data_IF_174395850220
#
_entry.id   IF_174395850220
#
_cell.length_a   1.000
_cell.length_b   1.000
_cell.length_c   1.000
_cell.angle_alpha   90.00
_cell.angle_beta   90.00
_cell.angle_gamma   90.00
#
_symmetry.space_group_name_H-M   'P 1'
#
loop_
_entity.id
_entity.type
_entity.pdbx_description
1 polymer ?
#
# COMPACT_ATOMS: atom_id res chain seq x y z
N UNK A 1 8.47 1.95 -0.46
CA UNK A 1 8.64 2.66 0.00
C UNK A 1 8.66 3.98 -1.06
N UNK A 2 8.51 4.08 -2.33
CA UNK A 2 7.82 5.28 -3.05
C UNK A 2 6.98 5.81 -2.63
N UNK A 3 5.58 4.75 -2.50
CA UNK A 3 4.58 5.32 -2.07
C UNK A 3 4.38 5.78 -1.03
N UNK A 4 5.00 5.36 0.15
CA UNK A 4 4.83 6.26 1.42
C UNK A 4 5.36 7.51 0.84
N UNK A 5 6.47 7.70 0.50
CA UNK A 5 6.74 8.90 0.54
C UNK A 5 5.96 10.05 -0.86
N UNK A 6 5.06 9.23 -1.58
CA UNK A 6 4.09 10.06 -1.81
C UNK A 6 3.00 10.91 -1.12
N UNK A 7 2.37 9.41 -0.14
CA UNK A 7 1.56 10.22 1.02
C UNK A 7 2.23 11.35 1.56
N UNK A 8 3.22 10.92 2.27
CA UNK A 8 3.89 12.00 2.79
C UNK A 8 4.32 13.39 2.29
N UNK A 9 4.30 13.73 1.09
CA UNK A 9 4.35 14.67 0.34
C UNK A 9 3.00 15.30 0.50
N UNK A 10 1.65 14.39 0.18
CA UNK A 10 0.59 15.22 -0.45
C UNK A 10 0.20 15.38 1.95
N UNK A 11 0.28 15.03 2.59
CA UNK A 11 -0.04 15.63 3.83
C UNK A 11 1.00 16.70 3.68
N UNK A 12 1.93 16.77 3.79
CA UNK A 12 2.94 18.36 3.72
C UNK A 12 2.30 19.36 3.07
N UNK A 13 2.29 19.08 2.10
CA UNK A 13 1.08 19.83 0.97
C UNK A 13 -0.39 20.31 1.45
N UNK A 14 -1.20 19.30 2.45
CA UNK A 14 -2.27 20.02 3.04
C UNK A 14 -3.32 19.08 1.92
N UNK A 15 -2.55 18.25 0.72
CA UNK A 15 -3.61 17.47 -0.20
C UNK A 15 -3.94 16.18 0.28
N UNK A 16 -3.68 15.42 1.23
CA UNK A 16 -4.27 14.36 1.41
C UNK A 16 -5.77 14.51 2.06
N UNK A 17 -6.46 13.93 1.58
CA UNK A 17 -8.13 13.75 2.45
C UNK A 17 -8.27 12.39 3.06
N UNK A 18 -9.10 12.31 3.90
CA UNK A 18 -9.33 11.04 4.18
C UNK A 18 -10.80 10.52 3.84
N UNK A 19 -11.23 9.87 3.24
CA UNK A 19 -12.70 9.15 2.92
C UNK A 19 -12.67 7.80 3.67
N UNK A 20 -14.18 7.38 3.58
CA UNK A 20 -14.46 6.01 3.76
C UNK A 20 -13.96 5.22 2.69
N UNK A 21 -13.54 3.75 3.55
CA UNK A 21 -12.85 3.28 2.32
C UNK A 21 -13.87 2.90 1.23
N UNK A 22 -13.18 2.66 -0.39
CA UNK A 22 -13.81 1.98 -0.96
C UNK A 22 -13.64 0.48 -2.06
N UNK A 23 -14.51 -0.48 -2.13
CA UNK A 23 -14.68 -1.60 -2.15
C UNK A 23 -13.80 -1.44 -3.96
N UNK A 24 -13.23 -1.00 -4.52
CA UNK A 24 -12.20 -0.93 -5.65
C UNK A 24 -11.56 -1.91 -6.42
N UNK A 25 -11.60 -2.96 -5.20
CA UNK A 25 -10.58 -3.84 -5.89
C UNK A 25 -11.37 -5.25 -6.08
N UNK A 26 -12.23 -5.46 -5.82
CA UNK A 26 -13.44 -6.85 -6.12
C UNK A 26 -12.86 -7.55 -7.54
N UNK A 27 -12.90 -6.97 -8.54
CA UNK A 27 -12.80 -7.44 -10.06
C UNK A 27 -11.21 -7.88 -9.72
N UNK A 28 -10.49 -7.03 -9.65
CA UNK A 28 -8.72 -7.23 -9.57
C UNK A 28 -8.23 -8.55 -8.65
N UNK A 29 -9.01 -8.70 -7.50
CA UNK A 29 -8.78 -10.18 -6.57
C UNK A 29 -9.39 -10.82 -7.28
N UNK A 30 -10.79 -11.04 -7.95
CA UNK A 30 -11.34 -12.19 -8.81
C UNK A 30 -10.24 -12.52 -10.13
N UNK A 31 -9.82 -11.30 -10.52
CA UNK A 31 -9.29 -12.10 -12.09
C UNK A 31 -7.55 -12.52 -11.60
N UNK A 32 -7.10 -11.61 -10.58
CA UNK A 32 -5.78 -12.84 -10.00
C UNK A 32 -5.59 -13.84 -9.26
N UNK A 33 -6.53 -13.57 -8.55
CA UNK A 33 -6.95 -14.69 -7.20
C UNK A 33 -7.47 -15.85 -7.52
N UNK A 34 -8.86 -15.48 -8.40
CA UNK A 34 -9.89 -16.47 -8.11
C UNK A 34 -9.25 -17.43 -9.67
N UNK A 35 -8.80 -17.13 -10.51
CA UNK A 35 -7.99 -17.92 -11.48
C UNK A 35 -6.82 -18.89 -11.10
N UNK A 36 -5.97 -18.75 -9.75
CA UNK A 36 -5.54 -19.58 -9.39
C UNK A 36 -6.31 -20.35 -8.10
N UNK A 37 -7.44 -20.24 -7.94
CA UNK A 37 -8.46 -20.65 -7.23
C UNK A 37 -7.76 -20.80 -5.62
N UNK A 38 -7.18 -19.49 -5.34
CA UNK A 38 -7.15 -19.41 -3.69
C UNK A 38 -7.85 -18.09 -3.12
N UNK A 39 -8.87 -17.46 -3.84
CA UNK A 39 -9.60 -16.15 -3.75
C UNK A 39 -10.11 -16.38 -2.30
N UNK A 40 -11.22 -17.89 -2.36
CA UNK A 40 -11.81 -18.01 -1.03
C UNK A 40 -10.99 -18.06 0.14
N UNK A 41 -9.81 -18.49 0.44
CA UNK A 41 -8.75 -18.39 1.48
C UNK A 41 -8.42 -16.74 1.78
N UNK A 42 -8.24 -15.76 0.41
CA UNK A 42 -7.83 -14.33 1.05
C UNK A 42 -9.14 -13.53 1.38
N UNK A 43 -10.16 -14.01 0.86
CA UNK A 43 -11.36 -13.23 1.39
C UNK A 43 -11.64 -13.98 2.91
N UNK A 44 -11.58 -15.25 3.46
CA UNK A 44 -11.51 -15.68 4.51
C UNK A 44 -10.66 -14.80 5.22
N UNK A 45 -9.97 -15.13 5.71
CA UNK A 45 -8.38 -13.91 5.84
C UNK A 45 -8.33 -12.79 6.07
N UNK A 46 -8.91 -11.73 5.09
CA UNK A 46 -9.49 -10.52 5.26
C UNK A 46 -11.25 -10.01 5.67
N UNK A 47 -11.80 -11.05 6.49
CA UNK A 47 -13.36 -10.77 6.77
C UNK A 47 -13.41 -11.10 8.22
N UNK A 48 -13.51 -9.95 9.15
CA UNK A 48 -14.40 -8.68 8.58
C UNK A 48 -13.05 -7.64 8.21
N UNK A 49 -13.38 -6.91 7.52
CA UNK A 49 -12.35 -5.90 6.57
C UNK A 49 -12.13 -4.91 7.38
N UNK A 50 -10.89 -4.84 7.96
CA UNK A 50 -9.82 -3.93 8.95
C UNK A 50 -10.27 -2.32 8.97
N UNK A 51 -10.89 -1.89 7.45
CA UNK A 51 -10.91 -0.81 7.46
C UNK A 51 -12.24 -0.24 8.09
N UNK A 52 -13.39 -0.72 8.27
CA UNK A 52 -14.95 -0.88 8.69
C UNK A 52 -14.90 0.02 9.90
N UNK A 53 -13.76 -0.70 11.06
CA UNK A 53 -13.23 -0.01 11.96
C UNK A 53 -12.32 0.74 12.64
N UNK A 54 -12.17 1.56 11.33
CA UNK A 54 -11.34 3.02 10.90
C UNK A 54 -12.04 4.29 10.99
N UNK A 55 -11.99 5.36 11.43
CA UNK A 55 -12.77 6.39 11.92
C UNK A 55 -12.01 7.12 11.24
N UNK A 56 -12.60 8.00 10.18
CA UNK A 56 -11.91 8.85 9.18
C UNK A 56 -11.48 10.17 10.15
N UNK A 57 -11.91 10.30 10.66
CA UNK A 57 -11.29 11.28 11.95
C UNK A 57 -10.50 10.90 12.74
N UNK A 58 -10.47 9.60 13.02
CA UNK A 58 -9.02 9.63 13.81
C UNK A 58 -7.78 9.35 12.74
N UNK A 59 -8.02 9.06 11.46
CA UNK A 59 -7.34 8.74 10.46
C UNK A 59 -6.66 9.99 10.25
N UNK A 60 -7.44 10.71 10.28
CA UNK A 60 -6.95 12.70 9.66
C UNK A 60 -6.28 13.00 10.61
N UNK A 61 -6.55 13.33 12.20
CA UNK A 61 -6.30 13.18 13.36
C UNK A 61 -4.78 12.77 13.33
N UNK A 62 -4.37 11.24 12.92
CA UNK A 62 -3.01 10.76 12.91
C UNK A 62 -2.14 11.17 11.80
N UNK A 63 -2.67 11.71 10.84
CA UNK A 63 -1.89 11.93 9.59
C UNK A 63 -0.55 12.87 10.41
N UNK A 64 -0.09 13.77 10.87
CA UNK A 64 0.78 14.28 11.31
C UNK A 64 1.93 12.93 12.01
N UNK A 65 1.67 12.07 12.55
CA UNK A 65 2.11 11.12 13.63
C UNK A 65 2.66 10.12 12.01
N UNK A 66 1.97 9.51 11.25
CA UNK A 66 2.30 8.77 10.19
C UNK A 66 3.44 9.46 9.60
N UNK A 67 3.26 11.07 9.18
CA UNK A 67 4.43 11.53 8.68
C UNK A 67 5.49 11.85 9.02
N UNK A 68 5.70 11.52 10.74
CA UNK A 68 6.78 11.64 10.69
C UNK A 68 7.11 10.37 11.36
N UNK A 69 6.83 8.91 10.71
CA UNK A 69 7.02 7.82 10.74
C UNK A 69 7.71 7.51 9.65
N UNK A 70 7.25 8.16 8.15
CA UNK A 70 7.59 8.24 6.84
C UNK A 70 8.91 8.63 6.79
N UNK A 71 9.08 9.80 7.43
CA UNK A 71 10.16 10.57 7.75
C UNK A 71 11.11 10.43 8.24
N UNK A 72 11.38 9.03 9.11
CA UNK A 72 12.66 8.25 9.90
C UNK A 72 13.03 7.54 8.60
N UNK A 73 12.25 6.64 7.66
CA UNK A 73 12.40 6.13 6.94
C UNK A 73 13.62 6.45 5.96
N UNK A 74 14.79 5.59 5.59
CA UNK A 74 15.29 6.42 4.73
C UNK A 74 14.69 6.99 3.22
N UNK A 75 16.04 7.47 2.69
CA UNK A 75 15.92 8.38 1.32
C UNK A 75 15.46 7.15 0.29
N UNK A 76 14.88 7.08 -0.63
CA UNK A 76 14.65 6.10 -2.03
C UNK A 76 15.67 5.83 -2.41
N UNK A 77 16.81 6.44 -2.60
CA UNK A 77 18.57 6.65 -3.17
C UNK A 77 19.14 5.67 -2.53
N UNK A 78 18.98 6.28 -1.45
CA UNK A 78 20.02 4.87 -0.07
C UNK A 78 19.78 4.08 0.08
N UNK A 79 18.43 3.55 -0.03
CA UNK A 79 17.47 1.56 0.03
C UNK A 79 18.10 1.58 -1.34
N UNK A 80 18.31 2.15 -2.83
CA UNK A 80 18.62 1.49 -3.99
C UNK A 80 19.88 1.08 -3.90
N UNK A 81 20.67 2.47 -3.30
CA UNK A 81 22.53 2.10 -3.44
C UNK A 81 22.35 0.81 -2.05
N UNK A 82 21.62 0.33 -0.82
CA UNK A 82 22.12 -0.82 -0.27
C UNK A 82 21.76 -2.05 -0.99
N UNK A 83 20.75 -1.76 -1.55
CA UNK A 83 19.99 -2.55 -2.81
C UNK A 83 20.72 -3.31 -3.77
N UNK A 84 21.58 -2.41 -4.15
CA UNK A 84 22.68 -2.23 -5.03
C UNK A 84 23.94 -3.40 -5.27
N UNK A 85 24.45 -2.64 -3.16
CA UNK A 85 25.60 -2.86 -3.17
C UNK A 85 25.64 -4.78 -2.28
N UNK A 86 24.28 -4.61 -1.60
CA UNK A 86 23.99 -6.05 -1.18
C UNK A 86 24.03 -7.44 -2.53
N UNK A 87 24.11 -6.49 -3.94
CA UNK A 87 23.78 -7.52 -5.37
C UNK A 87 22.15 -7.97 -5.39
N UNK A 88 21.19 -7.24 -4.44
CA UNK A 88 20.00 -7.18 -4.85
C UNK A 88 19.07 -6.60 -5.82
N UNK A 89 18.60 -7.17 -6.73
CA UNK A 89 17.33 -6.56 -7.58
C UNK A 89 16.45 -5.06 -6.94
N UNK A 90 16.73 -4.13 -7.69
CA UNK A 90 16.15 -2.95 -6.96
C UNK A 90 15.46 -2.80 -7.79
N UNK A 91 14.66 -3.17 -9.30
CA UNK A 91 13.68 -2.89 -10.20
C UNK A 91 12.91 -3.91 -10.95
N UNK A 92 12.02 -4.08 -11.12
CA UNK A 92 10.47 -5.67 -11.26
C UNK A 92 11.45 -5.50 -12.82
N UNK A 93 11.55 -4.68 -13.71
CA UNK A 93 11.85 -5.17 -15.23
C UNK A 93 13.34 -6.05 -15.20
N UNK A 94 14.19 -5.46 -13.73
CA UNK A 94 15.67 -6.83 -13.92
C UNK A 94 14.98 -8.05 -13.64
N UNK A 95 13.81 -8.35 -12.70
CA UNK A 95 13.49 -9.78 -13.23
C UNK A 95 12.50 -10.10 -13.73
N UNK A 96 12.49 -9.29 -15.39
CA UNK A 96 11.37 -9.72 -16.46
C UNK A 96 10.30 -9.29 -16.27
N UNK A 97 9.69 -9.07 -15.41
CA UNK A 97 8.43 -8.14 -14.93
C UNK A 97 8.40 -6.83 -15.57
N UNK A 98 6.87 -6.60 -16.02
CA UNK A 98 6.41 -5.62 -16.87
C UNK A 98 6.49 -4.63 -15.79
N UNK A 99 6.18 -3.17 -15.82
CA UNK A 99 6.13 -2.04 -14.90
C UNK A 99 5.00 -2.12 -14.15
N UNK A 100 3.83 -2.21 -14.92
CA UNK A 100 2.50 -2.23 -14.60
C UNK A 100 2.25 -3.12 -13.80
N UNK A 101 3.01 -4.33 -13.15
CA UNK A 101 2.51 -4.69 -12.18
C UNK A 101 2.63 -4.05 -10.45
N UNK A 102 3.29 -2.90 -10.99
CA UNK A 102 3.79 -2.44 -9.45
C UNK A 102 2.54 -1.66 -8.82
N UNK A 103 1.72 -0.92 -9.52
CA UNK A 103 0.04 -1.27 -9.15
C UNK A 103 -0.23 -1.80 -8.72
N UNK A 104 -0.43 -2.96 -9.71
CA UNK A 104 -1.46 -4.26 -8.97
C UNK A 104 -0.69 -4.76 -7.77
N UNK A 105 0.40 -4.92 -7.97
CA UNK A 105 0.94 -5.28 -6.40
C UNK A 105 0.54 -4.83 -5.26
N UNK A 106 0.93 -3.05 -5.53
CA UNK A 106 0.75 -2.05 -4.83
C UNK A 106 -0.95 -2.50 -3.94
N UNK A 107 -2.08 -2.68 -4.87
CA UNK A 107 -3.21 -2.35 -4.60
C UNK A 107 -3.65 -4.04 -3.84
N UNK A 108 -2.83 -5.13 -4.31
CA UNK A 108 -3.13 -6.61 -3.77
C UNK A 108 -2.14 -6.84 -2.69
N UNK A 109 -1.38 -5.70 -2.48
CA UNK A 109 -0.79 -6.49 -1.28
C UNK A 109 -1.23 -6.45 0.08
N UNK A 110 -2.31 -5.38 0.43
CA UNK A 110 -3.09 -5.22 1.47
C UNK A 110 -3.63 -6.57 2.06
N UNK A 111 -4.24 -7.61 0.75
CA UNK A 111 -4.58 -8.58 0.53
C UNK A 111 -4.05 -10.36 1.27
N UNK A 112 -2.92 -10.36 0.43
CA UNK A 112 -2.25 -11.12 1.28
C UNK A 112 -2.29 -11.53 2.83
N UNK A 113 -2.21 -10.17 3.47
CA UNK A 113 -2.04 -10.83 5.11
C UNK A 113 -2.98 -9.96 5.50
N UNK A 114 -3.80 -9.97 6.58
CA UNK A 114 -4.70 -9.28 7.99
C UNK A 114 -4.37 -8.62 8.67
N UNK A 115 -3.68 -7.49 7.83
CA UNK A 115 -3.07 -6.52 8.74
C UNK A 115 -3.32 -4.91 8.32
N UNK A 116 -3.52 -3.96 9.57
CA UNK A 116 -3.66 -2.45 9.17
C UNK A 116 -2.22 -2.33 9.26
N UNK A 117 -2.20 -1.66 7.66
CA UNK A 117 -0.74 -1.34 7.17
C UNK A 117 -1.01 0.15 6.46
N UNK A 118 -0.31 0.91 6.04
CA UNK A 118 -0.44 2.16 5.49
C UNK A 118 -0.60 1.68 4.18
N UNK A 119 -0.57 0.50 3.86
CA UNK A 119 -0.75 0.26 2.36
C UNK A 119 -2.34 -0.14 2.25
N UNK A 120 -2.64 -0.51 3.36
CA UNK A 120 -4.25 -0.97 3.33
C UNK A 120 -4.87 0.53 3.49
N UNK A 121 -4.35 1.94 4.40
CA UNK A 121 -5.20 2.96 4.59
C UNK A 121 -5.12 3.73 3.92
N UNK A 122 -4.21 3.33 2.91
CA UNK A 122 -4.33 4.15 0.83
C UNK A 122 -5.58 3.95 0.32
N UNK A 123 -6.51 3.59 0.88
CA UNK A 123 -7.68 2.80 0.30
C UNK A 123 -8.68 3.80 0.98
N UNK A 124 -8.27 4.42 2.05
CA UNK A 124 -9.11 5.97 2.74
C UNK A 124 -8.49 6.87 2.52
N UNK A 125 -7.68 7.18 1.45
CA UNK A 125 -6.59 8.31 1.13
C UNK A 125 -7.16 8.70 -0.26
N UNK A 126 -7.19 10.05 -0.45
CA UNK A 126 -6.74 10.48 -1.73
C UNK A 126 -6.07 11.53 -1.70
N UNK A 127 -4.74 11.30 -2.27
CA UNK A 127 -3.24 12.22 -2.76
C UNK A 127 -2.72 12.38 -3.64
#
# INVERSE_FOLDING_TARGET
LLEYKKIADAIRKGNCKVHTCTEEDRELLQSTFGKKGILGAIEKENTPELLDDVSTKELSDTLPGILKIIDALPAVTDMQEMMNTAGCVSRVRDIGLPGEVIEESLRLAPYTRRRLSLLRLRKMLTY
#
